data_IF_945872903689
#
_entry.id   IF_945872903689
#
_cell.length_a   1.000
_cell.length_b   1.000
_cell.length_c   1.000
_cell.angle_alpha   90.00
_cell.angle_beta   90.00
_cell.angle_gamma   90.00
#
_symmetry.space_group_name_H-M   'P 1'
#
loop_
_entity.id
_entity.type
_entity.pdbx_description
1 polymer ?
#
# COMPACT_ATOMS: atom_id res chain seq x y z
N UNK A 1 -6.96 -17.26 23.29
CA UNK A 1 -5.84 -16.95 22.24
C UNK A 1 -5.03 -16.08 22.84
N UNK A 2 -3.56 -16.44 22.57
CA UNK A 2 -2.89 -15.66 23.44
C UNK A 2 -2.23 -14.49 23.07
N UNK A 3 -2.17 -13.00 23.88
CA UNK A 3 -1.64 -12.32 24.28
C UNK A 3 -0.11 -12.17 23.62
N UNK A 4 -0.04 -11.26 22.89
CA UNK A 4 1.15 -10.82 22.88
C UNK A 4 1.53 -9.52 22.64
N UNK A 5 1.46 -8.59 23.75
CA UNK A 5 2.48 -7.29 23.90
C UNK A 5 3.65 -8.00 23.00
N UNK A 6 3.50 -6.99 21.81
CA UNK A 6 4.91 -6.84 21.20
C UNK A 6 4.99 -5.32 20.41
N UNK A 7 5.32 -4.25 21.36
CA UNK A 7 5.94 -3.49 20.62
C UNK A 7 6.27 -3.08 18.92
N UNK A 8 5.77 -2.44 18.22
CA UNK A 8 4.99 -1.81 17.09
C UNK A 8 5.35 -3.08 15.67
N UNK A 9 5.29 -4.11 16.05
CA UNK A 9 5.59 -5.42 15.06
C UNK A 9 4.34 -5.40 14.07
N UNK A 10 3.46 -4.30 14.12
CA UNK A 10 1.75 -4.36 13.61
C UNK A 10 2.68 -3.91 12.19
N UNK A 11 2.30 -5.08 10.74
CA UNK A 11 2.52 -5.07 10.09
C UNK A 11 1.29 -4.30 9.02
N UNK A 12 1.35 -3.46 8.42
CA UNK A 12 0.88 -2.45 7.73
C UNK A 12 0.78 -2.53 6.12
N UNK A 13 -0.52 -2.69 5.13
CA UNK A 13 -0.90 -2.68 3.90
C UNK A 13 -1.36 -1.25 3.85
N UNK A 14 -0.67 -0.90 2.35
CA UNK A 14 -1.00 0.30 1.87
C UNK A 14 -2.19 0.19 0.56
N UNK A 15 -3.23 0.27 0.39
CA UNK A 15 -3.84 0.48 -0.91
C UNK A 15 -4.13 1.63 -1.42
N UNK A 16 -3.39 1.80 -2.73
CA UNK A 16 -3.24 3.12 -3.56
C UNK A 16 -3.87 3.34 -4.69
N UNK A 17 -5.38 2.80 -4.70
CA UNK A 17 -6.59 3.11 -5.75
C UNK A 17 -6.62 1.77 -6.50
N UNK A 18 -7.48 1.84 -7.28
CA UNK A 18 -7.88 0.90 -8.30
C UNK A 18 -8.06 1.46 -9.39
N UNK A 19 -7.17 1.00 -10.49
CA UNK A 19 -7.53 1.68 -11.93
C UNK A 19 -7.83 0.52 -13.24
N UNK A 20 -8.81 1.07 -13.76
CA UNK A 20 -9.68 0.55 -15.22
C UNK A 20 -7.98 0.04 -16.07
N UNK A 21 -7.35 0.84 -16.10
CA UNK A 21 -6.14 0.76 -17.07
C UNK A 21 -4.89 -0.11 -16.44
N UNK A 22 -4.62 -1.29 -16.73
CA UNK A 22 -3.41 -2.00 -16.61
C UNK A 22 -1.85 -0.63 -16.41
N UNK A 23 -1.84 -0.15 -17.71
CA UNK A 23 -0.82 0.84 -18.11
C UNK A 23 -0.68 1.91 -16.37
N UNK A 24 -1.89 2.53 -16.19
CA UNK A 24 -2.12 3.11 -14.80
C UNK A 24 -1.06 2.67 -13.43
N UNK A 25 -2.29 1.21 -13.36
CA UNK A 25 -1.58 0.47 -12.36
C UNK A 25 0.00 0.17 -12.37
N UNK A 26 0.46 -0.11 -13.83
CA UNK A 26 2.07 -0.35 -13.80
C UNK A 26 2.55 1.05 -13.36
N UNK A 27 1.99 1.90 -13.58
CA UNK A 27 3.19 3.58 -13.82
C UNK A 27 3.17 3.41 -12.31
N UNK A 28 1.78 3.73 -11.68
CA UNK A 28 2.10 3.59 -10.11
C UNK A 28 3.46 2.46 -9.55
N UNK A 29 2.97 1.46 -9.94
CA UNK A 29 3.83 0.28 -8.89
C UNK A 29 5.31 0.65 -9.60
N UNK A 30 5.53 1.09 -10.79
CA UNK A 30 6.89 1.36 -11.36
C UNK A 30 7.50 2.52 -10.28
N UNK A 31 6.50 3.59 -9.96
CA UNK A 31 6.90 4.71 -9.26
C UNK A 31 7.68 4.48 -7.81
N UNK A 32 6.47 3.67 -7.09
CA UNK A 32 6.41 3.25 -5.85
C UNK A 32 8.15 2.55 -5.75
N UNK A 33 8.18 1.57 -6.96
CA UNK A 33 9.50 0.73 -6.75
C UNK A 33 10.63 1.76 -6.63
N UNK A 34 10.57 2.88 -7.57
CA UNK A 34 11.67 4.09 -7.92
C UNK A 34 11.77 4.65 -6.72
N UNK A 35 10.65 5.19 -5.49
CA UNK A 35 10.69 5.40 -4.44
C UNK A 35 10.71 4.10 -3.33
N UNK A 36 11.28 3.03 -3.73
CA UNK A 36 11.98 1.94 -2.87
C UNK A 36 10.80 0.94 -2.06
N UNK A 37 9.38 1.43 -2.42
CA UNK A 37 8.22 0.42 -1.88
C UNK A 37 8.19 -0.74 -2.81
N UNK A 38 8.12 -1.99 -2.40
CA UNK A 38 7.15 -2.95 -3.04
C UNK A 38 5.64 -2.91 -3.08
N UNK A 39 5.34 -3.30 -4.21
CA UNK A 39 3.56 -2.73 -4.82
C UNK A 39 3.37 -3.69 -5.65
N UNK A 40 2.38 -4.02 -5.40
CA UNK A 40 1.70 -5.20 -6.14
C UNK A 40 0.13 -4.51 -6.70
N UNK A 41 0.25 -5.11 -7.78
CA UNK A 41 -1.04 -5.13 -8.42
C UNK A 41 -1.97 -6.17 -8.45
N UNK A 42 -3.01 -6.16 -8.31
CA UNK A 42 -4.12 -7.35 -7.73
C UNK A 42 -5.54 -6.79 -8.85
N UNK A 43 -5.54 -7.18 -9.53
CA UNK A 43 -6.59 -7.49 -10.74
C UNK A 43 -8.02 -7.85 -10.13
N UNK A 44 -9.00 -7.81 -9.76
CA UNK A 44 -10.81 -8.17 -9.15
C UNK A 44 -11.29 -7.55 -10.09
N UNK A 45 -11.97 -7.92 -10.69
CA UNK A 45 -13.73 -7.62 -11.37
C UNK A 45 -12.83 -6.84 -12.61
N UNK A 46 -11.82 -6.87 -13.34
CA UNK A 46 -11.71 -5.70 -14.47
C UNK A 46 -10.92 -4.38 -13.74
N UNK A 47 -10.44 -4.59 -12.50
CA UNK A 47 -10.28 -3.37 -11.77
C UNK A 47 -8.71 -3.64 -11.04
N UNK A 48 -7.94 -2.95 -11.81
CA UNK A 48 -6.13 -3.17 -10.81
C UNK A 48 -5.96 -2.29 -9.48
N UNK A 49 -5.84 -3.24 -8.39
CA UNK A 49 -5.78 -2.39 -7.15
C UNK A 49 -4.35 -2.64 -6.75
N UNK A 50 -3.97 -1.32 -6.78
CA UNK A 50 -2.54 -1.08 -6.51
C UNK A 50 -2.37 -1.16 -4.31
N UNK A 51 -1.25 -2.21 -3.94
CA UNK A 51 -1.54 -2.57 -2.76
C UNK A 51 -0.06 -2.87 -2.39
N UNK A 52 0.55 -1.82 -1.67
CA UNK A 52 1.69 -1.98 -1.16
C UNK A 52 2.06 -2.72 -0.01
N UNK A 53 3.32 -3.69 -0.15
CA UNK A 53 3.40 -4.78 0.79
C UNK A 53 3.41 -4.32 2.03
N UNK A 54 3.67 -5.49 2.99
CA UNK A 54 3.46 -5.66 4.51
C UNK A 54 4.78 -4.51 5.13
N UNK A 55 3.85 -3.37 5.36
CA UNK A 55 5.16 -2.06 6.03
C UNK A 55 4.98 -2.23 7.45
N UNK A 56 6.21 -2.69 8.24
CA UNK A 56 6.22 -2.74 9.23
C UNK A 56 6.33 -0.82 10.35
N UNK A 57 5.62 -0.81 11.23
CA UNK A 57 5.75 0.34 11.92
C UNK A 57 4.57 1.03 11.22
N UNK A 58 3.58 2.08 11.93
CA UNK A 58 2.58 3.09 11.49
C UNK A 58 2.93 4.69 10.49
N UNK A 59 4.42 4.89 11.25
CA UNK A 59 5.19 5.88 10.60
C UNK A 59 5.59 5.07 8.92
N UNK A 60 5.95 4.19 8.33
CA UNK A 60 6.24 3.72 7.33
C UNK A 60 5.10 3.33 6.34
N UNK A 61 4.03 3.27 7.01
CA UNK A 61 2.51 3.53 6.18
C UNK A 61 2.25 4.76 5.82
N UNK A 62 2.56 5.72 6.98
CA UNK A 62 2.10 7.27 6.97
C UNK A 62 3.01 7.94 5.84
N UNK A 63 3.89 7.64 5.39
CA UNK A 63 5.10 7.84 4.71
C UNK A 63 4.89 7.62 3.74
N UNK A 64 4.55 6.21 3.34
CA UNK A 64 4.26 6.23 1.95
C UNK A 64 2.68 6.97 1.80
N UNK A 65 1.75 7.09 2.76
CA UNK A 65 0.59 7.32 2.14
C UNK A 65 0.81 8.69 1.87
N UNK A 66 1.64 9.63 2.26
CA UNK A 66 2.11 10.92 2.21
C UNK A 66 2.58 11.18 0.96
N UNK A 67 3.54 10.42 0.55
CA UNK A 67 4.18 9.74 -1.10
C UNK A 67 2.81 9.72 -2.12
N UNK A 68 2.24 8.86 -1.77
CA UNK A 68 1.15 8.62 -2.48
C UNK A 68 -0.03 9.38 -2.93
N UNK A 69 -0.19 10.34 -1.94
CA UNK A 69 -0.57 11.48 -2.05
C UNK A 69 -0.21 12.86 -2.91
N UNK A 70 1.22 12.59 -2.90
CA UNK A 70 2.41 13.70 -4.05
C UNK A 70 2.38 13.10 -5.66
N UNK A 71 2.29 11.83 -5.58
CA UNK A 71 1.72 11.35 -6.55
C UNK A 71 0.46 11.07 -7.42
N UNK A 72 -0.33 11.85 -6.70
CA UNK A 72 -1.62 11.78 -7.10
C UNK A 72 -2.52 10.86 -6.74
N UNK A 73 -2.35 9.83 -5.77
CA UNK A 73 -3.12 8.67 -5.57
C UNK A 73 -3.82 9.38 -4.27
N UNK A 74 -4.72 10.08 -4.35
CA UNK A 74 -5.07 11.01 -3.02
C UNK A 74 -5.87 9.92 -1.87
N UNK A 75 -6.61 8.39 -2.93
CA UNK A 75 -7.54 7.82 -2.30
C UNK A 75 -6.49 7.02 -1.40
N UNK A 76 -5.45 6.83 -0.95
CA UNK A 76 -4.61 5.50 -0.09
C UNK A 76 -5.32 5.53 1.00
N UNK A 77 -5.32 4.39 1.47
CA UNK A 77 -5.92 3.71 2.86
C UNK A 77 -4.80 2.43 3.13
N UNK A 78 -4.74 2.74 4.11
CA UNK A 78 -3.85 1.86 5.37
C UNK A 78 -4.89 0.85 5.84
N UNK A 79 -4.30 -0.10 5.53
CA UNK A 79 -5.13 -0.85 6.27
C UNK A 79 -3.94 -2.16 7.48
N UNK A 80 -4.41 -2.49 8.15
CA UNK A 80 -3.78 -3.09 9.63
C UNK A 80 -3.90 -4.59 8.61
N UNK A 81 -2.57 -5.38 8.54
CA UNK A 81 -2.23 -6.26 8.47
C UNK A 81 -2.43 -7.32 9.96
N UNK A 82 -3.70 -7.53 10.37
CA UNK A 82 -4.03 -8.47 11.61
C UNK A 82 -5.12 -7.74 12.40
N UNK A 83 -5.80 -8.63 11.71
CA UNK A 83 -7.25 -8.99 12.91
C UNK A 83 -7.11 -10.17 13.97
#
# INVERSE_FOLDING_TARGET
KPTAEKKDERRWMVQCGSFRGAEQAETVRAQLAFEGFDSKITTNNGWNRVVIGPVKGKENADSTLNRLKMAGHTNCIRLAAGG
#
